data_IF_575511528602
#
_entry.id   IF_575511528602
#
_cell.length_a   1.000
_cell.length_b   1.000
_cell.length_c   1.000
_cell.angle_alpha   90.00
_cell.angle_beta   90.00
_cell.angle_gamma   90.00
#
_symmetry.space_group_name_H-M   'P 1'
#
loop_
_entity.id
_entity.type
_entity.pdbx_description
1 polymer ?
#
# COMPACT_ATOMS: atom_id res chain seq x y z
N UNK A 1 -51.28 -41.28 1.01
CA UNK A 1 -50.13 -40.36 0.60
C UNK A 1 -49.14 -41.47 1.45
N UNK A 2 -48.14 -41.47 0.26
CA UNK A 2 -47.12 -42.03 0.91
C UNK A 2 -45.65 -41.19 1.72
N UNK A 3 -46.52 -41.29 3.06
CA UNK A 3 -45.46 -40.42 3.79
C UNK A 3 -44.44 -40.93 4.55
N UNK A 4 -43.04 -40.43 4.38
CA UNK A 4 -41.84 -41.07 5.48
C UNK A 4 -41.97 -40.81 6.50
N UNK A 5 -41.40 -41.68 7.33
CA UNK A 5 -41.26 -41.45 8.70
C UNK A 5 -40.44 -40.63 9.46
N UNK A 6 -40.86 -39.66 10.53
CA UNK A 6 -39.93 -38.87 11.10
C UNK A 6 -38.36 -38.50 11.37
N UNK A 7 -37.88 -37.80 11.73
CA UNK A 7 -36.57 -37.91 12.08
C UNK A 7 -36.32 -39.12 13.09
N UNK A 8 -35.18 -39.96 12.63
CA UNK A 8 -34.87 -40.92 13.78
C UNK A 8 -33.73 -40.58 14.74
N UNK A 9 -34.02 -41.21 16.39
CA UNK A 9 -33.24 -41.03 17.20
C UNK A 9 -31.88 -40.98 16.76
N UNK A 10 -30.64 -40.42 17.39
CA UNK A 10 -29.29 -40.38 17.18
C UNK A 10 -28.43 -42.40 17.45
N UNK A 11 -28.19 -42.58 16.83
CA UNK A 11 -27.74 -43.97 16.44
C UNK A 11 -27.24 -44.60 17.95
N UNK A 12 -26.61 -44.06 18.58
CA UNK A 12 -26.17 -44.21 19.95
C UNK A 12 -27.46 -44.46 20.99
N UNK A 13 -28.57 -44.02 20.78
CA UNK A 13 -29.94 -44.59 21.64
C UNK A 13 -29.97 -45.65 20.97
N UNK A 14 -29.99 -46.10 19.80
CA UNK A 14 -30.51 -47.94 19.54
C UNK A 14 -29.45 -48.61 20.24
N UNK A 15 -28.10 -48.26 19.62
CA UNK A 15 -27.21 -49.14 20.25
C UNK A 15 -27.07 -49.39 21.57
N UNK A 16 -27.38 -48.33 22.57
CA UNK A 16 -27.66 -48.90 23.69
C UNK A 16 -29.04 -49.44 24.14
N UNK A 17 -30.07 -49.53 23.51
CA UNK A 17 -31.27 -49.86 23.55
C UNK A 17 -31.73 -49.88 22.54
N UNK A 18 -31.64 -51.50 21.89
CA UNK A 18 -32.14 -51.89 20.84
C UNK A 18 -33.71 -52.03 20.22
N UNK A 19 -34.76 -52.31 21.62
CA UNK A 19 -36.07 -52.28 21.75
C UNK A 19 -36.77 -51.11 21.07
N UNK A 20 -36.04 -50.07 21.18
CA UNK A 20 -36.38 -48.29 21.04
C UNK A 20 -36.55 -48.46 19.37
N UNK A 21 -36.12 -49.43 18.65
CA UNK A 21 -36.05 -49.62 17.57
C UNK A 21 -37.36 -49.29 17.20
N UNK A 22 -38.82 -50.80 17.71
CA UNK A 22 -39.45 -51.28 17.68
C UNK A 22 -41.05 -49.72 17.31
N UNK A 23 -40.09 -48.31 18.20
CA UNK A 23 -41.50 -47.29 18.80
C UNK A 23 -40.96 -46.49 17.67
N UNK A 24 -41.08 -46.72 16.50
CA UNK A 24 -40.21 -45.59 15.41
C UNK A 24 -41.32 -45.82 14.27
N UNK A 25 -40.98 -46.94 13.48
CA UNK A 25 -41.49 -46.93 12.25
C UNK A 25 -41.21 -49.07 11.98
N UNK A 26 -42.38 -49.87 12.04
CA UNK A 26 -42.03 -51.26 11.60
C UNK A 26 -40.91 -51.44 9.96
N UNK A 27 -41.15 -50.37 9.33
CA UNK A 27 -40.61 -50.07 7.88
C UNK A 27 -38.80 -49.97 8.29
N UNK A 28 -38.39 -49.02 9.28
CA UNK A 28 -36.66 -48.39 9.48
C UNK A 28 -36.22 -50.16 10.38
N UNK A 29 -35.35 -50.40 9.71
CA UNK A 29 -33.80 -51.06 10.14
C UNK A 29 -33.02 -50.11 10.31
N UNK A 30 -31.80 -51.07 11.29
CA UNK A 30 -30.83 -50.54 11.77
C UNK A 30 -29.94 -51.47 11.47
N UNK A 31 -28.67 -50.43 10.75
CA UNK A 31 -27.65 -51.05 10.10
C UNK A 31 -27.00 -51.20 11.39
N UNK A 32 -26.21 -51.95 12.37
CA UNK A 32 -25.32 -51.72 13.82
C UNK A 32 -23.73 -51.46 12.81
N UNK A 33 -23.71 -51.94 11.77
CA UNK A 33 -21.99 -51.81 11.37
C UNK A 33 -21.74 -50.61 10.83
N UNK A 34 -22.77 -50.30 10.12
CA UNK A 34 -22.42 -48.31 9.22
C UNK A 34 -23.24 -47.37 10.06
N UNK A 35 -24.20 -48.09 11.36
CA UNK A 35 -24.27 -47.03 12.22
C UNK A 35 -26.03 -46.18 11.39
N UNK A 36 -26.39 -46.87 10.82
CA UNK A 36 -27.37 -46.06 9.86
C UNK A 36 -28.52 -46.48 9.82
N UNK A 37 -29.72 -45.85 9.53
CA UNK A 37 -30.97 -45.75 9.63
C UNK A 37 -31.44 -46.68 8.52
N UNK A 38 -32.34 -47.20 7.90
CA UNK A 38 -32.72 -47.97 5.91
C UNK A 38 -34.04 -48.32 6.64
N UNK A 39 -34.68 -47.05 6.00
CA UNK A 39 -36.63 -47.26 5.82
C UNK A 39 -36.78 -47.97 4.39
N UNK A 40 -37.58 -48.81 4.31
CA UNK A 40 -37.90 -49.77 3.20
C UNK A 40 -39.65 -49.64 2.87
N UNK A 41 -39.73 -49.38 1.63
CA UNK A 41 -40.87 -49.25 0.92
C UNK A 41 -41.24 -49.54 -0.09
N UNK A 42 -42.26 -50.85 -0.02
CA UNK A 42 -43.22 -51.28 -1.26
C UNK A 42 -44.26 -50.72 -1.85
N UNK A 43 -43.44 -50.78 -3.36
CA UNK A 43 -45.00 -50.40 -3.81
C UNK A 43 -44.94 -51.07 -5.14
N UNK A 44 -46.14 -51.56 -4.93
CA UNK A 44 -46.16 -52.90 -6.10
C UNK A 44 -45.37 -53.85 -5.78
N UNK A 45 -44.54 -54.31 -7.10
CA UNK A 45 -43.78 -55.37 -6.94
C UNK A 45 -42.41 -54.70 -6.81
N UNK A 46 -42.25 -53.27 -6.34
CA UNK A 46 -40.77 -52.92 -6.38
C UNK A 46 -40.80 -52.47 -4.79
N UNK A 47 -39.08 -52.64 -4.08
CA UNK A 47 -38.79 -52.53 -3.08
C UNK A 47 -37.67 -50.81 -3.34
N UNK A 48 -38.44 -50.36 -2.90
CA UNK A 48 -36.97 -48.77 -2.33
C UNK A 48 -36.96 -48.69 -1.15
N UNK A 49 -35.23 -48.60 -1.00
CA UNK A 49 -34.89 -48.59 0.47
C UNK A 49 -34.07 -47.32 0.49
N UNK A 50 -33.99 -46.85 1.43
CA UNK A 50 -34.08 -45.23 1.95
C UNK A 50 -32.87 -44.72 3.34
N UNK A 51 -32.01 -44.51 2.95
CA UNK A 51 -30.61 -44.19 4.58
C UNK A 51 -31.35 -42.74 4.65
N UNK A 52 -31.78 -42.57 6.16
CA UNK A 52 -31.49 -41.13 6.47
C UNK A 52 -30.26 -40.54 7.07
N UNK A 53 -29.83 -39.22 6.79
CA UNK A 53 -28.91 -38.77 6.37
C UNK A 53 -29.37 -37.46 7.46
N UNK A 54 -27.86 -37.98 8.67
CA UNK A 54 -28.20 -36.78 10.01
C UNK A 54 -27.52 -35.15 9.24
N UNK A 55 -26.84 -34.90 8.46
CA UNK A 55 -26.11 -34.26 7.96
C UNK A 55 -27.20 -33.00 7.38
N UNK A 56 -28.42 -33.53 6.17
CA UNK A 56 -28.74 -32.97 5.55
C UNK A 56 -30.33 -33.14 6.23
N UNK A 57 -30.68 -33.68 7.15
CA UNK A 57 -31.48 -33.96 7.59
C UNK A 57 -33.25 -34.62 7.06
N UNK A 58 -32.57 -35.19 6.11
CA UNK A 58 -33.45 -36.03 5.30
C UNK A 58 -33.56 -37.63 5.15
N UNK A 59 -34.44 -38.48 4.61
CA UNK A 59 -34.31 -39.80 4.36
C UNK A 59 -33.82 -39.50 2.52
N UNK A 60 -32.62 -40.49 2.25
CA UNK A 60 -31.86 -40.53 0.61
C UNK A 60 -32.08 -41.99 -0.23
N UNK A 61 -32.34 -42.14 -1.05
CA UNK A 61 -32.87 -43.41 -1.36
C UNK A 61 -31.60 -44.04 -1.85
N UNK A 62 -32.12 -45.09 -1.55
CA UNK A 62 -30.73 -46.40 -2.08
C UNK A 62 -31.05 -46.85 -3.20
N UNK A 63 -30.38 -46.25 -4.27
CA UNK A 63 -30.42 -47.12 -5.38
C UNK A 63 -29.56 -48.01 -5.79
N UNK A 64 -29.71 -49.04 -6.08
CA UNK A 64 -28.54 -50.14 -6.30
C UNK A 64 -27.40 -49.57 -7.24
N UNK A 65 -26.39 -49.02 -7.04
CA UNK A 65 -25.49 -48.32 -7.92
C UNK A 65 -24.12 -49.50 -7.23
N UNK A 66 -23.54 -50.02 -8.23
CA UNK A 66 -22.31 -50.56 -7.64
C UNK A 66 -21.51 -49.19 -8.61
N UNK A 67 -20.42 -48.38 -7.23
CA UNK A 67 -19.89 -47.26 -8.23
C UNK A 67 -18.33 -48.16 -8.34
N UNK A 68 -18.17 -47.77 -9.91
CA UNK A 68 -17.25 -48.50 -10.77
C UNK A 68 -15.88 -47.93 -10.48
N UNK A 69 -15.04 -48.70 -10.80
CA UNK A 69 -13.31 -48.63 -10.30
C UNK A 69 -13.20 -47.29 -10.89
N UNK A 70 -13.83 -46.26 -11.96
CA UNK A 70 -13.09 -45.35 -12.58
C UNK A 70 -13.43 -43.98 -12.27
N UNK A 71 -14.51 -44.46 -11.10
CA UNK A 71 -14.59 -43.37 -9.56
C UNK A 71 -13.51 -42.87 -8.97
N UNK A 72 -13.31 -44.46 -8.19
CA UNK A 72 -12.33 -44.60 -7.01
C UNK A 72 -11.27 -44.05 -7.84
N UNK A 73 -10.52 -44.35 -9.08
CA UNK A 73 -9.60 -43.84 -9.85
C UNK A 73 -9.43 -41.86 -9.80
N UNK A 74 -10.93 -41.88 -10.26
CA UNK A 74 -11.01 -40.51 -10.66
C UNK A 74 -10.96 -39.46 -9.08
N UNK A 75 -11.36 -39.92 -8.32
CA UNK A 75 -10.99 -39.39 -6.92
C UNK A 75 -9.88 -39.27 -6.37
N UNK A 76 -8.98 -40.59 -6.46
CA UNK A 76 -7.97 -40.80 -5.79
C UNK A 76 -6.43 -39.79 -6.79
N UNK A 77 -6.89 -39.76 -7.90
CA UNK A 77 -6.15 -38.91 -8.78
C UNK A 77 -6.54 -37.29 -8.34
N UNK A 78 -7.47 -36.64 -8.03
CA UNK A 78 -8.01 -35.58 -7.48
C UNK A 78 -7.22 -34.96 -6.07
N UNK A 79 -7.47 -36.37 -5.09
CA UNK A 79 -6.42 -36.27 -3.99
C UNK A 79 -5.44 -35.80 -4.68
N UNK A 80 -4.50 -36.94 -5.12
CA UNK A 80 -3.56 -36.80 -5.29
C UNK A 80 -2.62 -35.29 -6.36
N UNK A 81 -3.17 -35.53 -7.01
CA UNK A 81 -3.13 -33.81 -7.58
C UNK A 81 -3.19 -32.61 -6.80
N UNK A 82 -4.12 -32.47 -5.71
CA UNK A 82 -4.69 -31.78 -4.65
C UNK A 82 -3.26 -32.11 -3.30
N UNK A 83 -2.69 -32.67 -2.91
CA UNK A 83 -1.99 -33.23 -2.46
C UNK A 83 -0.16 -32.59 -3.21
N UNK A 84 0.06 -33.15 -4.26
CA UNK A 84 1.03 -32.41 -5.37
C UNK A 84 1.17 -30.77 -5.72
N UNK A 85 -0.34 -30.43 -5.75
CA UNK A 85 -0.67 -28.57 -5.44
C UNK A 85 -0.03 -28.09 -4.38
N UNK A 86 -0.56 -28.60 -3.15
CA UNK A 86 -0.52 -28.22 -1.81
C UNK A 86 1.13 -28.23 -1.70
N UNK A 87 1.81 -28.98 -1.67
CA UNK A 87 3.39 -29.12 -1.90
C UNK A 87 3.78 -28.40 -2.30
N UNK A 88 3.84 -28.04 -3.99
CA UNK A 88 4.35 -27.21 -4.78
C UNK A 88 3.85 -25.71 -4.26
N UNK A 89 2.88 -25.52 -3.64
CA UNK A 89 2.60 -24.05 -3.09
C UNK A 89 3.63 -23.72 -1.60
N UNK A 90 3.44 -25.19 -1.21
CA UNK A 90 4.27 -24.59 0.48
C UNK A 90 5.42 -24.67 -0.05
N UNK A 91 6.21 -25.55 -0.82
CA UNK A 91 7.79 -25.02 -1.71
C UNK A 91 7.84 -23.70 -2.10
N UNK A 92 7.19 -23.39 -2.69
CA UNK A 92 7.30 -21.91 -3.50
C UNK A 92 6.97 -20.87 -2.03
N UNK A 93 6.06 -21.03 -1.39
CA UNK A 93 5.89 -20.18 -0.42
C UNK A 93 7.33 -19.73 0.90
N UNK A 94 8.25 -21.27 1.17
CA UNK A 94 9.11 -21.17 1.57
C UNK A 94 10.04 -20.64 0.98
N UNK A 95 10.42 -20.79 -0.02
CA UNK A 95 11.27 -19.86 -0.70
C UNK A 95 10.90 -18.73 -1.30
N UNK A 96 10.07 -17.88 -1.16
CA UNK A 96 9.43 -17.04 -1.10
C UNK A 96 9.77 -16.57 0.08
N UNK A 97 9.24 -17.05 1.43
CA UNK A 97 9.68 -16.12 2.50
C UNK A 97 11.22 -15.88 2.61
N UNK A 98 12.11 -17.19 2.25
CA UNK A 98 13.66 -17.32 2.14
C UNK A 98 14.17 -15.93 1.91
N UNK A 99 13.48 -15.66 0.42
CA UNK A 99 13.67 -14.21 -0.67
C UNK A 99 13.44 -13.62 0.04
N UNK A 100 12.68 -13.09 0.88
CA UNK A 100 12.05 -12.19 1.64
C UNK A 100 12.58 -11.67 2.79
N UNK A 101 13.82 -13.08 3.51
CA UNK A 101 14.47 -12.95 4.94
C UNK A 101 15.51 -12.26 4.45
N UNK A 102 16.08 -12.69 3.14
CA UNK A 102 17.33 -11.85 2.39
C UNK A 102 17.12 -10.55 2.11
N UNK A 103 15.79 -10.27 1.62
CA UNK A 103 15.98 -8.77 1.11
C UNK A 103 15.02 -8.06 2.41
N UNK A 104 15.42 -8.27 3.09
CA UNK A 104 15.32 -7.64 4.83
C UNK A 104 16.43 -6.92 5.53
N UNK A 105 17.26 -6.84 4.54
CA UNK A 105 18.79 -6.27 4.50
C UNK A 105 18.66 -4.91 4.58
N UNK A 106 19.27 -4.11 5.25
CA UNK A 106 19.68 -2.13 4.55
C UNK A 106 20.23 -2.29 3.58
N UNK A 107 19.82 -2.07 2.29
CA UNK A 107 20.24 -1.24 0.92
C UNK A 107 21.50 -0.31 1.27
N UNK A 108 20.94 1.20 2.31
CA UNK A 108 21.24 1.74 2.73
C UNK A 108 22.86 1.64 3.45
N UNK A 109 24.09 2.32 3.16
CA UNK A 109 24.91 2.80 3.81
C UNK A 109 25.03 4.51 4.50
N UNK A 110 25.54 4.23 5.36
CA UNK A 110 25.58 5.50 5.84
C UNK A 110 27.17 5.92 6.18
N UNK A 111 27.54 7.29 5.67
CA UNK A 111 28.89 7.61 5.59
C UNK A 111 29.20 8.68 6.54
N UNK A 112 30.15 8.29 7.31
CA UNK A 112 30.40 9.81 8.21
C UNK A 112 31.71 9.93 8.06
N UNK A 113 32.14 11.36 8.57
CA UNK A 113 33.78 12.21 7.96
C UNK A 113 34.26 12.13 6.97
N UNK A 114 33.00 12.54 5.81
CA UNK A 114 33.85 12.69 4.63
C UNK A 114 34.16 14.17 4.21
N UNK A 115 35.31 14.37 3.36
CA UNK A 115 35.89 15.51 3.00
C UNK A 115 34.89 16.98 2.53
N UNK A 116 35.29 17.89 3.08
CA UNK A 116 34.36 18.82 3.01
C UNK A 116 33.47 19.59 1.32
N UNK A 117 35.10 19.32 1.03
CA UNK A 117 34.29 19.53 -0.79
C UNK A 117 34.16 18.16 -1.66
N UNK A 118 33.49 17.25 -0.70
CA UNK A 118 32.59 16.18 -1.35
C UNK A 118 31.61 16.75 -2.15
N UNK A 119 31.04 15.91 -3.39
CA UNK A 119 30.60 16.31 -4.27
C UNK A 119 29.54 15.01 -3.90
N UNK A 120 28.11 14.88 -5.07
CA UNK A 120 27.67 13.52 -5.31
C UNK A 120 28.21 12.87 -6.94
N UNK A 121 28.94 13.71 -7.36
CA UNK A 121 29.18 12.79 -8.61
C UNK A 121 30.51 12.39 -8.02
N UNK A 122 31.50 12.61 -7.35
CA UNK A 122 32.84 11.87 -6.53
C UNK A 122 32.37 11.23 -6.15
N UNK A 123 31.02 11.05 -4.94
CA UNK A 123 30.31 10.17 -4.04
C UNK A 123 30.02 8.84 -5.37
N UNK A 124 29.31 9.15 -6.08
CA UNK A 124 28.74 8.07 -7.00
C UNK A 124 29.63 7.19 -8.24
N UNK A 125 30.79 7.91 -8.58
CA UNK A 125 31.93 7.46 -9.14
C UNK A 125 32.51 6.29 -8.06
N UNK A 126 33.01 6.92 -6.45
CA UNK A 126 33.63 6.15 -6.06
C UNK A 126 33.07 4.83 -5.54
N UNK A 127 31.58 5.16 -5.18
CA UNK A 127 30.69 3.89 -4.11
C UNK A 127 29.89 2.89 -5.23
N UNK A 128 29.87 3.63 -6.41
CA UNK A 128 29.32 2.80 -7.99
C UNK A 128 30.03 1.62 -8.23
N UNK A 129 31.71 1.61 -7.63
CA UNK A 129 32.42 0.15 -7.75
C UNK A 129 32.16 -1.11 -7.04
N UNK A 130 30.92 -0.43 -6.05
CA UNK A 130 30.96 -1.70 -5.13
C UNK A 130 29.37 -2.32 -5.52
N UNK A 131 29.14 -2.17 -6.33
CA UNK A 131 27.37 -1.81 -6.80
C UNK A 131 26.61 -0.81 -7.16
N UNK A 132 25.35 -1.54 -8.04
CA UNK A 132 24.18 -0.35 -8.42
C UNK A 132 23.64 0.71 -7.19
N UNK A 133 24.36 1.68 -7.59
CA UNK A 133 23.32 2.91 -6.53
C UNK A 133 22.29 2.90 -7.22
N UNK A 134 21.02 2.79 -6.57
CA UNK A 134 19.47 3.11 -6.73
C UNK A 134 19.19 4.33 -7.49
N UNK A 135 18.25 4.62 -8.58
CA UNK A 135 17.80 6.00 -8.41
C UNK A 135 16.65 6.34 -8.05
N UNK A 136 16.10 7.46 -7.80
CA UNK A 136 15.33 8.29 -7.67
C UNK A 136 14.39 8.83 -8.51
N UNK A 137 13.48 9.48 -8.52
CA UNK A 137 11.97 9.22 -9.50
C UNK A 137 12.64 10.16 -10.59
N UNK A 138 13.47 10.94 -10.40
CA UNK A 138 14.29 12.11 -11.29
C UNK A 138 15.41 11.40 -11.86
N UNK A 139 15.77 10.05 -12.16
CA UNK A 139 16.29 9.16 -12.53
C UNK A 139 18.36 9.59 -11.63
N UNK A 140 18.23 10.49 -10.68
CA UNK A 140 19.46 11.48 -9.97
C UNK A 140 20.05 9.90 -8.97
N UNK A 141 20.96 9.90 -8.91
CA UNK A 141 21.59 8.66 -7.95
C UNK A 141 21.46 8.73 -6.81
N UNK A 142 20.66 7.81 -5.59
CA UNK A 142 19.98 8.06 -4.68
C UNK A 142 21.09 8.39 -3.37
N UNK A 143 21.49 9.50 -2.95
CA UNK A 143 22.94 9.97 -2.43
C UNK A 143 22.20 11.17 -1.92
N UNK A 144 22.05 10.99 -0.62
CA UNK A 144 21.79 12.35 0.24
C UNK A 144 23.14 12.81 1.28
N UNK A 145 23.42 13.81 1.06
CA UNK A 145 24.04 14.80 1.45
C UNK A 145 23.30 15.36 2.64
N UNK A 146 23.77 15.25 3.73
CA UNK A 146 23.68 16.14 5.43
C UNK A 146 24.17 17.39 5.67
N UNK A 147 23.35 18.35 5.39
CA UNK A 147 23.36 19.56 6.10
C UNK A 147 22.88 20.20 7.78
N UNK A 148 23.66 20.81 8.14
CA UNK A 148 23.11 21.31 9.74
C UNK A 148 22.34 22.70 9.76
N UNK A 149 21.45 22.88 10.29
CA UNK A 149 20.49 24.52 10.48
C UNK A 149 21.35 25.21 9.68
N UNK A 150 22.52 25.68 9.69
CA UNK A 150 22.88 27.07 9.16
C UNK A 150 23.30 26.61 7.87
N UNK A 151 22.95 25.86 7.05
CA UNK A 151 23.51 24.96 5.95
C UNK A 151 24.57 25.12 5.54
N UNK A 152 25.72 24.29 6.62
CA UNK A 152 26.48 23.53 6.70
C UNK A 152 26.75 22.12 6.35
N UNK A 153 27.51 22.04 5.82
CA UNK A 153 27.67 19.92 5.38
C UNK A 153 28.55 20.16 6.07
N UNK A 154 27.25 19.11 7.10
CA UNK A 154 27.92 17.93 8.16
C UNK A 154 29.01 16.65 7.91
N UNK A 155 29.47 16.71 6.66
CA UNK A 155 30.30 15.59 6.36
C UNK A 155 29.85 14.68 6.54
N UNK A 156 28.55 14.30 6.20
CA UNK A 156 27.57 12.91 6.61
C UNK A 156 26.89 12.52 4.86
N UNK A 157 26.84 11.46 4.87
CA UNK A 157 25.86 11.13 3.58
C UNK A 157 25.23 9.55 3.97
N UNK A 158 24.23 9.60 2.91
CA UNK A 158 23.62 8.44 2.53
C UNK A 158 23.18 8.11 1.37
N UNK A 159 24.08 6.29 1.11
CA UNK A 159 23.96 5.94 -0.27
C UNK A 159 22.74 4.74 -0.19
N UNK A 160 21.70 4.79 -1.48
CA UNK A 160 21.08 3.91 -1.38
C UNK A 160 21.55 2.53 -2.55
N UNK A 161 21.84 1.75 -2.09
CA UNK A 161 21.90 0.63 -3.39
C UNK A 161 20.74 -0.08 -3.76
N UNK A 162 20.87 -0.67 -5.18
CA UNK A 162 19.64 -1.91 -5.43
C UNK A 162 19.77 -3.09 -4.66
N UNK A 163 20.96 -3.65 -3.78
CA UNK A 163 21.14 -4.78 -3.48
C UNK A 163 21.54 -4.70 -2.43
N UNK A 164 21.48 -5.14 -1.35
CA UNK A 164 22.34 -5.53 0.48
C UNK A 164 23.48 -6.50 -0.14
N UNK A 165 24.06 -7.17 -0.68
CA UNK A 165 24.99 -7.18 -1.22
C UNK A 165 26.55 -6.30 -1.16
N UNK A 166 25.82 -5.07 -2.05
CA UNK A 166 26.36 -4.21 -2.50
C UNK A 166 26.90 -3.11 -1.14
N UNK A 167 25.69 -3.34 -0.10
CA UNK A 167 26.22 -2.24 1.28
C UNK A 167 27.49 -3.31 2.12
N UNK A 168 27.42 -4.62 2.07
CA UNK A 168 28.77 -5.72 2.63
C UNK A 168 29.62 -5.10 2.18
N UNK A 169 29.92 -4.76 0.87
CA UNK A 169 30.87 -5.31 0.17
C UNK A 169 31.52 -3.23 0.20
N UNK A 170 31.00 -2.74 0.04
CA UNK A 170 31.07 -1.17 0.50
C UNK A 170 31.66 -0.81 1.74
N UNK A 171 30.69 -1.84 2.73
CA UNK A 171 31.45 -1.36 3.90
C UNK A 171 32.38 -2.11 3.92
N UNK A 172 32.74 -3.19 3.34
CA UNK A 172 34.23 -3.73 4.02
C UNK A 172 35.54 -2.99 3.18
N UNK A 173 35.23 -2.62 2.04
CA UNK A 173 35.93 -1.90 1.18
C UNK A 173 36.16 -0.05 1.82
N UNK A 174 35.52 0.29 1.84
CA UNK A 174 35.68 1.46 2.28
C UNK A 174 35.44 2.06 3.89
N UNK A 175 35.47 1.46 4.53
CA UNK A 175 35.35 1.38 6.56
C UNK A 175 36.66 1.77 6.51
N UNK A 176 37.28 2.80 7.34
CA UNK A 176 38.96 3.32 7.46
C UNK A 176 39.11 3.69 6.47
N UNK A 177 39.07 3.76 5.18
CA UNK A 177 39.92 4.12 4.37
C UNK A 177 40.49 5.95 4.33
N UNK A 178 41.55 6.07 3.47
CA UNK A 178 42.07 7.49 3.67
C UNK A 178 40.99 7.86 2.34
N UNK A 179 39.90 8.96 2.28
CA UNK A 179 40.33 9.69 1.20
C UNK A 179 40.17 11.08 1.47
N UNK A 180 40.89 11.35 0.12
CA UNK A 180 41.86 13.00 0.68
C UNK A 180 42.08 13.26 1.97
N UNK A 181 41.85 13.69 2.88
CA UNK A 181 42.12 14.14 4.12
C UNK A 181 41.76 14.02 5.55
N UNK A 182 40.66 13.01 4.93
CA UNK A 182 39.74 11.94 5.94
C UNK A 182 39.61 11.02 5.77
N UNK A 183 39.48 9.80 7.12
CA UNK A 183 39.47 8.91 7.27
C UNK A 183 37.72 8.20 6.88
N UNK A 184 37.41 7.96 6.18
CA UNK A 184 35.58 7.29 6.13
C UNK A 184 35.41 6.24 7.59
N UNK A 185 34.56 6.82 7.91
CA UNK A 185 33.68 5.66 8.62
C UNK A 185 31.81 5.02 8.17
N UNK A 186 32.28 4.26 7.20
CA UNK A 186 31.19 3.61 6.31
C UNK A 186 30.63 2.39 7.57
N UNK A 187 29.55 2.23 7.47
CA UNK A 187 28.43 1.70 7.65
C UNK A 187 27.40 1.04 7.62
N UNK A 188 26.31 0.24 7.97
CA UNK A 188 24.87 0.04 7.42
C UNK A 188 24.17 0.91 8.17
N UNK A 189 23.44 1.24 7.16
CA UNK A 189 22.05 2.22 7.28
C UNK A 189 21.15 2.12 8.48
N UNK A 190 20.79 2.69 9.46
CA UNK A 190 20.02 2.12 10.16
C UNK A 190 18.71 2.88 10.09
N UNK A 191 17.90 2.49 9.34
CA UNK A 191 16.34 2.55 9.22
C UNK A 191 15.85 2.60 10.69
N UNK A 192 15.70 3.74 11.27
CA UNK A 192 14.04 3.66 12.24
C UNK A 192 12.85 3.35 11.51
N UNK A 193 12.28 2.22 11.95
CA UNK A 193 11.20 2.13 11.33
C UNK A 193 10.06 3.54 11.54
N UNK A 194 9.40 4.40 10.46
CA UNK A 194 9.11 5.56 10.50
C UNK A 194 7.55 5.12 10.93
N UNK A 195 7.37 4.91 12.16
CA UNK A 195 5.66 4.40 12.41
C UNK A 195 4.52 4.30 11.79
N UNK A 196 5.07 5.96 11.85
CA UNK A 196 3.60 6.45 10.37
C UNK A 196 4.25 7.29 9.30
N UNK A 197 4.00 6.60 7.68
CA UNK A 197 4.22 7.08 6.61
C UNK A 197 3.27 8.37 6.53
N UNK A 198 2.16 8.81 6.95
CA UNK A 198 1.04 9.73 6.67
C UNK A 198 2.13 10.89 7.56
N UNK A 199 2.62 11.27 8.66
CA UNK A 199 3.12 12.52 8.86
C UNK A 199 4.37 12.56 7.85
N UNK A 200 5.34 12.05 7.56
CA UNK A 200 6.44 12.61 7.15
C UNK A 200 5.44 12.71 5.52
N UNK A 201 4.44 11.94 4.83
CA UNK A 201 3.55 13.12 3.67
C UNK A 201 3.28 14.09 4.14
N UNK A 202 2.84 14.63 5.62
CA UNK A 202 2.29 15.99 5.56
C UNK A 202 3.16 16.64 6.07
N UNK A 203 4.40 16.54 6.29
CA UNK A 203 5.47 17.21 6.67
C UNK A 203 6.13 17.92 5.22
N UNK A 204 5.93 17.16 4.44
CA UNK A 204 6.71 17.13 2.97
C UNK A 204 5.78 18.37 2.32
N UNK A 205 4.36 18.00 2.77
CA UNK A 205 3.48 18.72 1.85
C UNK A 205 3.17 20.16 2.51
N UNK A 206 3.16 20.08 4.12
CA UNK A 206 3.09 21.28 4.48
C UNK A 206 4.72 22.17 4.11
N UNK A 207 5.75 22.01 3.79
CA UNK A 207 6.67 22.49 3.31
C UNK A 207 6.64 23.07 2.09
N UNK A 208 5.95 22.19 1.04
CA UNK A 208 5.83 22.33 -0.16
C UNK A 208 4.45 23.90 -0.43
N UNK A 209 3.26 23.35 0.92
CA UNK A 209 2.14 24.60 1.38
C UNK A 209 3.05 25.96 1.36
N UNK A 210 4.03 26.23 2.43
CA UNK A 210 4.04 27.03 2.60
C UNK A 210 5.18 27.87 1.75
N UNK A 211 5.27 27.39 0.13
CA UNK A 211 5.81 28.13 -0.25
C UNK A 211 4.86 29.01 -1.68
N UNK A 212 3.17 28.68 -1.11
CA UNK A 212 2.59 29.53 -1.92
C UNK A 212 1.13 30.10 -1.29
N UNK A 213 1.27 30.92 -2.16
CA UNK A 213 0.22 31.94 -1.34
C UNK A 213 -1.17 32.05 -2.21
N UNK A 214 -2.79 32.20 -1.78
CA UNK A 214 -4.28 32.21 -2.18
C UNK A 214 -4.24 33.14 -1.56
N UNK A 215 -4.97 34.25 -3.25
CA UNK A 215 -5.80 35.28 -3.36
C UNK A 215 -6.82 35.10 -3.26
N UNK A 216 -7.92 35.08 -2.77
CA UNK A 216 -9.13 34.65 -3.22
C UNK A 216 -9.95 36.47 -3.42
N UNK A 217 -11.03 36.22 -4.34
CA UNK A 217 -12.04 37.61 -4.32
C UNK A 217 -11.20 38.71 -5.31
N UNK A 218 -10.08 38.41 -5.88
CA UNK A 218 -9.38 39.19 -7.16
C UNK A 218 -10.10 39.53 -8.40
N UNK A 219 -10.78 38.24 -8.76
CA UNK A 219 -11.74 37.97 -9.93
C UNK A 219 -12.98 38.33 -10.06
N UNK A 220 -14.46 38.37 -10.58
CA UNK A 220 -15.62 37.89 -10.50
C UNK A 220 -15.90 37.03 -11.88
N UNK A 221 -16.38 36.08 -11.75
CA UNK A 221 -16.52 34.75 -12.80
C UNK A 221 -17.31 35.61 -13.98
N UNK A 222 -18.00 36.36 -13.49
CA UNK A 222 -18.44 36.64 -15.48
C UNK A 222 -17.86 37.66 -16.21
N UNK A 223 -16.84 38.68 -15.07
CA UNK A 223 -15.50 39.65 -15.82
C UNK A 223 -14.79 38.52 -16.31
N UNK A 224 -14.21 37.13 -15.60
CA UNK A 224 -12.85 35.92 -16.19
C UNK A 224 -13.57 35.54 -17.46
N UNK A 225 -14.99 35.20 -17.42
CA UNK A 225 -15.72 34.24 -18.95
C UNK A 225 -15.78 35.33 -20.07
N UNK A 226 -15.85 36.81 -19.63
CA UNK A 226 -16.54 37.62 -20.41
C UNK A 226 -14.70 38.12 -21.09
N UNK A 227 -13.84 38.79 -20.41
CA UNK A 227 -12.61 39.04 -20.23
C UNK A 227 -11.31 38.18 -20.90
N UNK A 228 -11.05 37.57 -22.25
CA UNK A 228 -9.59 36.58 -22.07
C UNK A 228 -8.35 37.10 -21.68
N UNK A 229 -8.23 38.40 -21.51
CA UNK A 229 -7.56 39.20 -21.20
C UNK A 229 -7.13 38.82 -19.86
N UNK A 230 -7.89 38.76 -19.25
CA UNK A 230 -7.87 39.58 -17.37
C UNK A 230 -7.04 38.64 -16.66
N UNK A 231 -6.68 37.20 -17.49
CA UNK A 231 -5.90 36.49 -16.36
C UNK A 231 -4.28 37.22 -16.48
N UNK A 232 -4.47 37.18 -17.71
CA UNK A 232 -3.06 38.25 -18.35
C UNK A 232 -2.52 39.52 -17.24
N UNK A 233 -3.11 40.52 -17.49
CA UNK A 233 -3.56 41.58 -16.66
C UNK A 233 -3.34 41.57 -15.55
N UNK A 234 -4.08 40.31 -14.49
CA UNK A 234 -4.47 40.07 -12.83
C UNK A 234 -2.38 39.37 -12.84
N UNK A 235 -2.06 38.88 -14.18
CA UNK A 235 -0.63 38.00 -13.57
C UNK A 235 0.11 39.06 -13.78
N UNK A 236 0.15 40.23 -14.30
CA UNK A 236 1.34 41.40 -14.66
C UNK A 236 1.03 42.03 -13.94
N UNK A 237 0.06 42.61 -12.69
CA UNK A 237 -0.37 43.42 -11.64
C UNK A 237 0.50 42.74 -10.30
N UNK A 238 0.06 40.97 -10.11
CA UNK A 238 0.88 40.24 -8.82
C UNK A 238 1.80 40.61 -9.08
N UNK A 239 2.83 40.52 -10.38
CA UNK A 239 4.24 40.24 -10.58
C UNK A 239 4.85 41.90 -10.14
N UNK A 240 4.23 42.85 -10.66
CA UNK A 240 4.69 44.01 -10.47
C UNK A 240 4.72 44.35 -8.94
N UNK A 241 3.47 44.00 -8.47
CA UNK A 241 3.52 44.83 -6.86
C UNK A 241 4.24 43.62 -5.66
N UNK A 242 4.47 42.06 -6.18
CA UNK A 242 5.97 41.30 -5.60
C UNK A 242 6.86 42.22 -5.96
N UNK A 243 7.27 42.58 -7.20
CA UNK A 243 8.52 43.16 -7.41
C UNK A 243 8.97 44.68 -6.54
N UNK A 244 7.83 45.18 -6.47
CA UNK A 244 8.14 46.73 -5.78
C UNK A 244 8.11 46.26 -3.94
N UNK A 245 7.59 44.86 -3.74
CA UNK A 245 7.58 44.33 -2.31
C UNK A 245 9.28 43.66 -2.02
N UNK A 246 10.04 43.73 -3.54
CA UNK A 246 11.39 43.09 -3.52
C UNK A 246 11.45 41.32 -3.80
N UNK A 247 10.22 41.02 -4.20
CA UNK A 247 10.38 39.65 -4.80
C UNK A 247 10.17 39.41 -5.92
N UNK A 248 11.35 38.73 -6.20
CA UNK A 248 11.70 38.20 -7.67
C UNK A 248 11.68 36.60 -8.06
N UNK A 249 11.23 35.68 -7.25
CA UNK A 249 11.07 34.38 -6.93
C UNK A 249 9.89 33.20 -7.18
N UNK A 250 8.97 34.71 -7.75
CA UNK A 250 7.76 33.92 -8.15
C UNK A 250 8.34 32.45 -9.24
N UNK A 251 7.40 31.46 -9.27
CA UNK A 251 7.31 30.33 -9.94
C UNK A 251 6.24 30.09 -10.95
N UNK A 252 5.38 30.67 -10.26
CA UNK A 252 4.11 29.93 -11.14
C UNK A 252 3.03 30.59 -10.52
N UNK A 253 2.16 31.33 -11.49
CA UNK A 253 0.43 31.40 -11.06
C UNK A 253 -0.15 30.55 -11.61
N UNK A 254 -1.36 30.40 -11.25
CA UNK A 254 -2.31 29.69 -11.47
C UNK A 254 -3.97 30.26 -10.76
N UNK A 255 -4.69 30.16 -11.85
CA UNK A 255 -5.91 30.82 -11.90
C UNK A 255 -7.16 29.30 -11.44
N UNK A 256 -8.11 29.63 -10.55
CA UNK A 256 -8.96 28.66 -10.28
C UNK A 256 -10.84 29.29 -10.61
N UNK A 257 -11.04 29.87 -11.79
CA UNK A 257 -12.43 30.32 -12.49
C UNK A 257 -13.09 30.19 -11.37
N UNK A 258 -13.79 28.55 -11.41
CA UNK A 258 -14.75 28.27 -10.70
C UNK A 258 -14.44 28.25 -9.38
N UNK A 259 -13.39 28.91 -8.85
CA UNK A 259 -13.32 29.42 -7.16
C UNK A 259 -13.10 30.93 -6.75
N UNK A 260 -12.95 31.42 -7.83
CA UNK A 260 -12.46 32.53 -7.85
C UNK A 260 -10.99 32.91 -7.23
N UNK A 261 -10.21 32.12 -7.34
CA UNK A 261 -9.05 31.82 -6.37
C UNK A 261 -7.89 31.91 -7.32
N UNK A 262 -6.80 32.84 -7.02
CA UNK A 262 -5.33 32.55 -7.62
C UNK A 262 -4.52 32.33 -6.31
N UNK A 263 -3.55 31.21 -6.95
CA UNK A 263 -2.15 31.28 -6.22
C UNK A 263 -1.33 31.36 -7.16
N UNK A 264 -0.17 31.71 -6.11
CA UNK A 264 1.18 32.00 -6.43
C UNK A 264 2.37 31.68 -5.60
N UNK A 265 3.06 30.53 -6.68
CA UNK A 265 4.14 29.71 -6.15
C UNK A 265 5.35 30.48 -6.06
N UNK A 266 6.40 30.16 -5.07
CA UNK A 266 7.47 30.97 -5.05
C UNK A 266 8.64 30.19 -4.86
N UNK A 267 9.70 30.49 -4.58
CA UNK A 267 10.90 29.76 -4.44
C UNK A 267 11.22 29.65 -3.03
N UNK A 268 10.83 30.88 -2.06
CA UNK A 268 11.39 30.77 -1.11
C UNK A 268 9.85 31.01 -0.14
N UNK A 269 9.37 30.51 1.57
CA UNK A 269 8.65 30.87 2.19
C UNK A 269 8.14 31.93 2.17
N UNK A 270 9.77 32.80 2.66
CA UNK A 270 10.00 34.25 3.41
C UNK A 270 9.27 34.81 2.31
N UNK A 271 9.26 34.89 1.11
CA UNK A 271 8.87 35.94 0.31
C UNK A 271 7.24 35.95 0.69
N UNK A 272 5.98 34.43 0.44
CA UNK A 272 5.10 34.58 1.11
C UNK A 272 4.39 35.29 2.12
N UNK A 273 5.59 34.41 3.30
CA UNK A 273 5.10 35.69 4.30
C UNK A 273 5.41 37.22 4.45
N UNK A 274 6.48 37.65 3.52
CA UNK A 274 6.79 39.10 2.98
C UNK A 274 5.22 39.53 2.67
N UNK A 275 4.89 38.89 1.24
CA UNK A 275 3.53 39.33 0.41
C UNK A 275 2.54 39.60 0.90
N UNK A 276 1.87 38.62 2.02
CA UNK A 276 0.61 38.70 2.57
C UNK A 276 0.46 39.24 3.75
N UNK A 277 1.43 39.94 4.44
CA UNK A 277 1.61 41.18 5.04
C UNK A 277 1.31 42.28 4.50
N UNK A 278 1.52 42.62 3.15
CA UNK A 278 1.11 43.93 2.09
C UNK A 278 0.10 43.50 1.52
N UNK A 279 0.01 42.52 1.07
CA UNK A 279 -1.37 41.82 0.06
C UNK A 279 -3.04 41.88 1.41
N UNK A 280 -2.83 41.41 1.92
CA UNK A 280 -4.40 40.74 2.67
C UNK A 280 -4.87 42.17 2.66
N UNK A 281 -6.51 41.89 2.61
CA UNK A 281 -7.42 43.06 2.89
C UNK A 281 -6.82 44.13 2.13
N UNK A 282 -5.87 43.80 0.91
CA UNK A 282 -6.28 44.75 0.50
C UNK A 282 -7.74 45.58 -0.55
N UNK A 283 -7.73 46.51 -1.03
CA UNK A 283 -9.18 46.88 -2.28
C UNK A 283 -7.89 46.80 -3.78
N UNK A 284 -8.26 46.30 -4.27
CA UNK A 284 -8.11 45.71 -5.63
C UNK A 284 -9.91 45.73 -6.74
N UNK A 285 -9.55 46.40 -7.88
CA UNK A 285 -11.12 46.68 -8.42
C UNK A 285 -12.16 46.83 -7.78
N UNK A 286 -12.58 47.12 -6.81
CA UNK A 286 -13.46 47.05 -5.98
C UNK A 286 -14.06 46.30 -4.72
N UNK A 287 -12.98 44.89 -5.18
CA UNK A 287 -12.91 43.88 -4.22
C UNK A 287 -12.03 44.17 -3.26
N UNK A 288 -12.20 43.28 -1.74
CA UNK A 288 -10.82 43.73 -0.75
C UNK A 288 -10.66 41.77 -1.01
N UNK A 289 -9.52 42.14 -0.96
CA UNK A 289 -8.66 40.75 -0.97
C UNK A 289 -8.70 39.79 0.16
N UNK A 290 -9.05 39.08 -0.07
CA UNK A 290 -8.33 37.65 0.91
C UNK A 290 -7.03 36.62 0.79
N UNK A 291 -5.64 37.01 1.32
CA UNK A 291 -4.86 36.58 1.00
C UNK A 291 -3.85 35.75 2.29
N UNK A 292 -3.86 34.29 2.01
CA UNK A 292 -3.75 33.60 3.00
C UNK A 292 -2.11 32.50 2.41
N UNK A 293 -1.71 31.89 3.43
CA UNK A 293 -1.06 30.52 3.10
C UNK A 293 -1.21 29.52 2.53
N UNK A 294 -1.45 29.00 1.42
CA UNK A 294 -1.85 27.87 1.21
C UNK A 294 -1.64 26.55 2.32
N UNK A 295 -3.09 26.05 2.30
CA UNK A 295 -2.84 25.10 3.47
C UNK A 295 -3.50 23.72 3.08
N UNK A 296 -3.41 23.45 1.69
CA UNK A 296 -3.98 22.09 0.88
C UNK A 296 -5.36 22.05 0.60
N UNK A 297 -6.03 23.37 0.34
CA UNK A 297 -7.47 23.24 0.01
C UNK A 297 -7.37 22.67 -1.97
N UNK A 298 -8.35 21.81 -1.85
CA UNK A 298 -8.00 22.11 -3.53
C UNK A 298 -9.12 23.17 -4.05
N UNK A 299 -8.83 23.65 -4.99
CA UNK A 299 -9.60 24.29 -5.91
C UNK A 299 -9.74 23.80 -7.28
N UNK A 300 -10.49 24.42 -8.21
CA UNK A 300 -11.00 23.83 -9.33
C UNK A 300 -11.39 24.78 -10.55
#
# INVERSE_FOLDING_TARGET
>A
MDEFPPKPPAPGVILKDPLKLKDLDDRISFDNEKKQFIFTQVKGDKTFEYQYSFIVDKWIGITKHVLNQDELEEEANKEEIKQLKKQKISEIKQEKDKLKSMSSRSTGIFISNLPQSITVDELNEEFAKYGTISLDKGNSPRIKLYYDEKDKFKQEALIIYDNATSVDLAIQMMNQVKMKNNILNVEEAKFEPIEDKSQRADEIRSKFYSKVMVIENMFRKQEYKENTKLAEDIEEDIREECEKSGIKDILNVTFFPSDCVVTVKFKSSSSVDTIIESFDKRDYDGLKLNVHTFTGTRYT
#
